data_IF_720984807359
#
_entry.id   IF_720984807359
#
_cell.length_a   1.000
_cell.length_b   1.000
_cell.length_c   1.000
_cell.angle_alpha   90.00
_cell.angle_beta   90.00
_cell.angle_gamma   90.00
#
_symmetry.space_group_name_H-M   'P 1'
#
loop_
_entity.id
_entity.type
_entity.pdbx_description
1 polymer ?
#
# COMPACT_ATOMS: atom_id res chain seq x y z
N UNK A 1 6.82 35.21 0.64
CA UNK A 1 7.09 34.01 -0.06
C UNK A 1 7.43 32.75 1.04
N UNK A 2 8.13 32.54 1.87
CA UNK A 2 8.19 31.19 2.84
C UNK A 2 7.27 30.86 3.48
N UNK A 3 6.14 31.89 3.66
CA UNK A 3 4.27 30.97 3.96
C UNK A 3 3.93 30.22 3.11
N UNK A 4 4.19 30.57 2.30
CA UNK A 4 3.32 30.08 0.76
C UNK A 4 4.09 28.29 0.62
N UNK A 5 5.27 28.25 0.78
CA UNK A 5 6.09 27.47 0.67
C UNK A 5 5.78 26.14 1.83
N UNK A 6 5.83 27.14 3.22
CA UNK A 6 5.20 25.93 4.44
C UNK A 6 3.94 25.42 3.90
N UNK A 7 2.80 25.67 3.63
CA UNK A 7 1.21 25.58 3.26
C UNK A 7 1.75 24.82 2.12
N UNK A 8 2.42 25.12 1.25
CA UNK A 8 2.46 24.22 0.13
C UNK A 8 2.63 22.76 0.09
N UNK A 9 4.13 22.40 0.95
CA UNK A 9 4.60 21.37 1.62
C UNK A 9 3.70 21.06 2.72
N UNK A 10 2.84 21.55 3.14
CA UNK A 10 2.04 20.62 4.24
C UNK A 10 1.09 19.87 3.66
N UNK A 11 0.03 20.66 2.32
CA UNK A 11 -0.32 19.77 1.71
C UNK A 11 -0.09 18.83 0.82
N UNK A 12 1.16 18.85 0.16
CA UNK A 12 1.96 17.98 -0.56
C UNK A 12 2.09 16.63 0.67
N UNK A 13 2.33 17.05 2.03
CA UNK A 13 2.80 15.88 2.94
C UNK A 13 1.74 15.52 3.17
N UNK A 14 0.50 15.30 2.52
CA UNK A 14 -0.69 14.92 3.78
C UNK A 14 -1.52 14.13 2.62
N UNK A 15 -0.83 12.70 3.33
CA UNK A 15 -1.60 11.15 2.21
C UNK A 15 -2.83 11.43 1.80
N UNK A 16 -4.04 11.90 2.81
CA UNK A 16 -5.21 12.18 2.07
C UNK A 16 -5.35 12.98 1.10
N UNK A 17 -4.36 13.82 0.35
CA UNK A 17 -4.30 14.80 -0.24
C UNK A 17 -3.72 14.08 -1.38
N UNK A 18 -2.33 13.67 -1.52
CA UNK A 18 -1.34 13.12 -2.55
C UNK A 18 -1.97 11.75 -3.32
N UNK A 19 -2.57 11.00 -2.13
CA UNK A 19 -3.35 9.47 -2.87
C UNK A 19 -3.90 9.55 -3.77
N UNK A 20 -5.21 10.37 -3.63
CA UNK A 20 -6.56 10.52 -4.81
C UNK A 20 -5.99 11.41 -5.92
N UNK A 21 -4.84 12.36 -5.93
CA UNK A 21 -4.47 13.04 -6.79
C UNK A 21 -3.71 12.48 -7.68
N UNK A 22 -3.25 11.29 -6.94
CA UNK A 22 -1.54 10.62 -7.82
C UNK A 22 -2.55 9.46 -8.89
N UNK A 23 -3.83 9.54 -8.30
CA UNK A 23 -4.75 8.49 -9.02
C UNK A 23 -5.38 9.33 -10.05
N UNK A 24 -5.98 10.66 -10.00
CA UNK A 24 -6.75 10.77 -11.03
C UNK A 24 -5.44 11.56 -12.19
N UNK A 25 -4.28 12.04 -11.58
CA UNK A 25 -2.95 12.38 -12.61
C UNK A 25 -2.80 10.89 -13.61
N UNK A 26 -2.80 9.87 -12.85
CA UNK A 26 -2.25 8.53 -13.36
C UNK A 26 -3.47 8.14 -14.41
N UNK A 27 -4.20 8.63 -14.24
CA UNK A 27 -5.88 7.89 -15.33
C UNK A 27 -5.72 9.17 -16.29
N UNK A 28 -5.63 10.40 -15.87
CA UNK A 28 -5.17 11.50 -16.84
C UNK A 28 -4.08 11.54 -18.18
N UNK A 29 -2.48 10.88 -17.25
CA UNK A 29 -1.87 10.87 -18.25
C UNK A 29 -1.52 9.89 -18.78
N UNK A 30 -1.84 9.39 -20.02
CA UNK A 30 -2.32 7.91 -20.93
C UNK A 30 -0.85 7.14 -21.23
N UNK A 31 0.32 7.97 -20.82
CA UNK A 31 2.03 7.28 -21.31
C UNK A 31 2.68 7.40 -20.14
N UNK A 32 2.51 7.98 -19.15
CA UNK A 32 3.46 8.23 -18.07
C UNK A 32 3.83 6.68 -17.00
N UNK A 33 2.82 5.89 -17.38
CA UNK A 33 2.85 4.72 -16.72
C UNK A 33 3.94 3.68 -17.43
N UNK A 34 4.24 3.50 -18.29
CA UNK A 34 5.11 3.52 -18.95
C UNK A 34 6.66 2.99 -18.29
N UNK A 35 7.15 4.58 -18.37
CA UNK A 35 8.09 4.87 -17.41
C UNK A 35 8.28 4.83 -15.85
N UNK A 36 6.99 5.40 -15.22
CA UNK A 36 6.90 4.87 -13.79
C UNK A 36 6.78 3.72 -12.98
N UNK A 37 6.73 2.61 -14.10
CA UNK A 37 6.47 1.08 -14.25
C UNK A 37 7.98 0.63 -13.48
N UNK A 38 8.75 1.38 -14.26
CA UNK A 38 10.35 0.47 -13.62
C UNK A 38 10.72 1.19 -12.54
N UNK A 39 9.76 2.37 -11.87
CA UNK A 39 10.28 3.00 -10.69
C UNK A 39 9.56 2.42 -9.48
N UNK A 40 8.33 1.37 -9.98
CA UNK A 40 7.50 0.96 -8.50
C UNK A 40 8.48 0.27 -7.89
N UNK A 41 9.17 -0.59 -8.49
CA UNK A 41 9.91 -1.57 -7.23
C UNK A 41 10.92 -1.18 -6.54
N UNK A 42 11.88 -0.04 -7.57
CA UNK A 42 12.88 0.79 -6.30
C UNK A 42 12.42 1.64 -5.38
N UNK A 43 11.04 1.96 -5.94
CA UNK A 43 10.45 3.50 -5.10
C UNK A 43 9.96 2.32 -3.36
N UNK A 44 8.76 1.07 -3.66
CA UNK A 44 8.86 0.17 -2.41
C UNK A 44 9.76 0.04 -1.95
N UNK A 45 11.08 -0.41 -2.39
CA UNK A 45 12.03 -0.85 -1.71
C UNK A 45 12.87 0.06 -0.75
N UNK A 46 12.69 0.87 -1.15
CA UNK A 46 13.28 2.38 -0.48
C UNK A 46 12.38 2.63 0.68
N UNK A 47 10.92 2.49 0.26
CA UNK A 47 9.88 2.88 1.29
C UNK A 47 10.07 1.75 2.60
N UNK A 48 9.88 0.60 2.48
CA UNK A 48 10.09 -0.84 2.75
C UNK A 48 11.04 -0.45 4.24
N UNK A 49 12.55 0.31 3.53
CA UNK A 49 13.70 0.22 4.31
C UNK A 49 13.51 1.41 5.36
N UNK A 50 13.17 1.97 5.10
CA UNK A 50 12.66 3.59 5.73
C UNK A 50 11.34 3.04 6.59
N UNK A 51 10.57 2.16 6.26
CA UNK A 51 10.00 1.46 7.33
C UNK A 51 10.54 0.93 8.36
N UNK A 52 11.24 0.07 7.90
CA UNK A 52 12.32 -1.14 8.78
C UNK A 52 13.28 -0.31 9.85
N UNK A 53 13.41 1.40 9.76
CA UNK A 53 14.62 2.23 10.15
C UNK A 53 13.50 2.18 11.68
N UNK A 54 12.20 2.63 11.72
CA UNK A 54 11.69 3.01 12.50
C UNK A 54 10.70 1.48 13.80
N UNK A 55 11.71 0.86 13.72
CA UNK A 55 11.22 -0.63 14.31
C UNK A 55 12.68 -0.53 15.08
N UNK A 56 12.73 -0.86 16.43
CA UNK A 56 13.49 -1.26 17.29
C UNK A 56 13.60 -2.96 17.48
N UNK A 57 14.94 -3.11 17.29
CA UNK A 57 15.17 -4.27 17.28
C UNK A 57 14.97 -4.90 18.58
N UNK A 58 15.34 -4.60 19.50
CA UNK A 58 14.54 -4.84 20.89
C UNK A 58 13.19 -5.65 21.31
N UNK A 59 12.23 -4.96 19.98
CA UNK A 59 10.59 -5.64 19.74
C UNK A 59 11.09 -6.82 19.36
N UNK A 60 11.55 -7.40 18.51
CA UNK A 60 11.96 -9.15 18.02
C UNK A 60 12.47 -10.14 19.15
N UNK A 61 13.15 -9.62 20.13
CA UNK A 61 14.02 -9.84 21.45
C UNK A 61 12.46 -10.91 22.35
N UNK A 62 11.05 -9.91 22.63
CA UNK A 62 10.42 -10.48 22.93
C UNK A 62 8.82 -11.68 22.08
N UNK A 63 9.79 -12.64 21.28
CA UNK A 63 9.04 -13.25 20.72
C UNK A 63 8.19 -14.06 21.01
N UNK A 64 7.79 -14.08 22.30
CA UNK A 64 6.49 -15.07 22.82
C UNK A 64 5.07 -13.64 22.88
N UNK A 65 5.74 -12.51 23.43
CA UNK A 65 4.61 -11.78 22.94
C UNK A 65 4.20 -10.89 22.06
N UNK A 66 4.76 -11.32 21.11
CA UNK A 66 4.51 -11.09 19.23
C UNK A 66 3.99 -12.49 18.58
N UNK A 67 3.72 -13.05 19.05
CA UNK A 67 3.87 -14.44 18.68
C UNK A 67 2.12 -14.74 18.48
N UNK A 68 1.02 -14.00 19.25
CA UNK A 68 -0.34 -13.57 19.79
C UNK A 68 -0.51 -12.58 18.30
N UNK A 69 -0.09 -11.81 18.57
CA UNK A 69 -0.64 -10.40 17.68
C UNK A 69 -0.37 -10.47 16.51
N UNK A 70 0.94 -11.23 15.98
CA UNK A 70 1.43 -11.87 14.64
C UNK A 70 0.09 -12.95 13.96
N UNK A 71 -0.35 -14.20 14.71
CA UNK A 71 -0.92 -15.15 14.44
C UNK A 71 -2.91 -14.45 14.34
N UNK A 72 -2.90 -13.37 14.80
CA UNK A 72 -3.93 -12.56 14.80
C UNK A 72 -3.67 -11.87 13.60
N UNK A 73 -2.86 -10.98 13.21
CA UNK A 73 -2.39 -10.39 11.48
C UNK A 73 -2.62 -11.13 10.70
N UNK A 74 -2.03 -12.33 10.66
CA UNK A 74 -1.62 -13.79 9.70
C UNK A 74 -3.43 -14.23 9.44
N UNK A 75 -4.50 -14.48 10.54
CA UNK A 75 -6.10 -14.96 10.43
C UNK A 75 -6.38 -14.19 9.84
N UNK A 76 -6.18 -12.27 10.25
CA UNK A 76 -7.52 -11.43 9.72
C UNK A 76 -7.16 -10.83 8.05
N UNK A 77 -5.55 -10.53 7.93
CA UNK A 77 -5.15 -10.04 6.46
C UNK A 77 -5.04 -11.75 5.66
N UNK A 78 -5.11 -12.72 5.61
CA UNK A 78 -4.58 -13.73 5.11
C UNK A 78 -5.73 -14.61 4.23
N UNK A 79 -6.67 -14.85 5.63
CA UNK A 79 -7.40 -15.69 5.48
C UNK A 79 -8.85 -15.04 5.68
N UNK A 80 -9.25 -13.94 6.22
CA UNK A 80 -11.03 -13.14 6.73
C UNK A 80 -10.53 -11.85 5.58
N UNK A 81 -9.85 -11.59 5.34
CA UNK A 81 -9.52 -10.75 4.35
C UNK A 81 -9.82 -11.20 2.53
N UNK A 82 -8.71 -12.22 2.47
CA UNK A 82 -8.78 -12.78 1.45
C UNK A 82 -10.04 -13.55 1.24
N UNK A 83 -10.68 -14.43 2.21
CA UNK A 83 -11.80 -15.39 1.81
C UNK A 83 -12.68 -13.95 1.24
N UNK A 84 -12.89 -12.99 2.10
CA UNK A 84 -14.26 -11.37 1.71
C UNK A 84 -13.89 -11.25 0.69
N UNK A 85 -12.51 -11.08 -0.12
CA UNK A 85 -12.19 -10.63 -1.17
C UNK A 85 -12.57 -11.74 -2.36
N UNK A 86 -12.30 -12.68 -1.85
CA UNK A 86 -12.45 -13.65 -3.34
C UNK A 86 -13.97 -14.05 -3.17
N UNK A 87 -14.64 -14.19 -2.26
CA UNK A 87 -16.42 -13.84 -2.49
C UNK A 87 -16.89 -12.54 -3.10
N UNK A 88 -16.58 -11.22 -2.65
CA UNK A 88 -16.73 -10.42 -3.06
C UNK A 88 -16.32 -10.12 -5.14
N UNK A 89 -14.99 -10.74 -5.11
CA UNK A 89 -14.61 -10.68 -6.39
C UNK A 89 -15.40 -11.88 -7.75
N UNK A 90 -15.80 -13.05 -6.79
CA UNK A 90 -16.64 -14.01 -7.58
C UNK A 90 -18.29 -13.26 -7.98
N UNK A 91 -18.77 -12.33 -6.96
CA UNK A 91 -19.86 -12.00 -6.94
C UNK A 91 -20.20 -10.72 -8.36
N UNK A 92 -18.94 -10.00 -7.86
CA UNK A 92 -18.86 -8.28 -8.75
C UNK A 92 -18.21 -8.25 -9.88
N UNK A 93 -17.14 -9.46 -9.91
CA UNK A 93 -16.05 -9.37 -11.44
C UNK A 93 -16.30 -10.55 -12.33
N UNK A 94 -17.32 -10.37 -13.23
CA UNK A 94 -17.56 -11.41 -14.47
C UNK A 94 -16.30 -11.63 -15.18
N UNK A 95 -15.10 -10.80 -15.20
CA UNK A 95 -14.06 -11.09 -15.93
C UNK A 95 -13.36 -11.71 -15.44
N UNK A 96 -12.52 -12.79 -15.98
CA UNK A 96 -11.38 -13.57 -15.62
C UNK A 96 -9.38 -12.71 -15.55
N UNK A 97 -9.41 -11.91 -16.11
CA UNK A 97 -8.21 -11.58 -15.94
C UNK A 97 -8.32 -10.44 -14.64
N UNK A 98 -9.31 -9.71 -14.71
CA UNK A 98 -9.44 -8.94 -13.83
C UNK A 98 -9.70 -9.80 -12.30
N UNK A 99 -10.01 -10.95 -12.32
CA UNK A 99 -10.25 -11.81 -11.15
C UNK A 99 -8.97 -12.15 -10.59
N UNK A 100 -8.37 -12.61 -11.80
CA UNK A 100 -6.54 -13.43 -11.28
C UNK A 100 -6.30 -12.44 -10.19
N UNK A 101 -6.31 -11.21 -10.77
CA UNK A 101 -5.36 -10.20 -9.83
C UNK A 101 -5.99 -9.98 -8.45
N UNK A 102 -7.45 -10.25 -8.41
CA UNK A 102 -7.90 -10.32 -6.89
C UNK A 102 -7.28 -11.36 -6.26
N UNK A 103 -6.68 -12.70 -6.66
CA UNK A 103 -6.20 -14.08 -6.34
C UNK A 103 -5.28 -13.83 -5.80
N UNK A 104 -4.02 -13.01 -6.49
CA UNK A 104 -2.57 -12.93 -6.53
C UNK A 104 -2.50 -12.37 -5.43
N UNK A 105 -3.36 -11.62 -5.07
CA UNK A 105 -3.16 -10.18 -3.78
C UNK A 105 -2.17 -11.18 -2.47
#
# INVERSE_FOLDING_TARGET
MIRVLKFTLKIINNRNFILPLSLVLGLLIRDIGSWIKYLTIPALAVVMIASLTQISFKTFFKFRELLKPVLYTILFNYFIFGAVMLVLAWFLVPDRQLWIGFVIK
#
